data_IF_274986042202
#
_entry.id   IF_274986042202
#
_cell.length_a   1.000
_cell.length_b   1.000
_cell.length_c   1.000
_cell.angle_alpha   90.00
_cell.angle_beta   90.00
_cell.angle_gamma   90.00
#
_symmetry.space_group_name_H-M   'P 1'
#
loop_
_entity.id
_entity.type
_entity.pdbx_description
1 polymer ?
#
# COMPACT_ATOMS: atom_id res chain seq x y z
N UNK A 1 17.82 5.02 -3.42
CA UNK A 1 17.23 4.76 -4.35
C UNK A 1 15.65 4.65 -4.24
N UNK A 2 15.34 3.10 -3.45
CA UNK A 2 13.79 2.74 -3.50
C UNK A 2 12.64 4.25 -2.40
N UNK A 3 13.55 4.87 -2.13
CA UNK A 3 12.32 5.50 -1.12
C UNK A 3 12.35 7.10 -2.43
N UNK A 4 13.22 7.40 -3.10
CA UNK A 4 12.94 8.04 -4.33
C UNK A 4 12.07 7.63 -5.55
N UNK A 5 12.17 6.01 -5.73
CA UNK A 5 11.26 5.41 -6.54
C UNK A 5 10.15 5.41 -6.13
N UNK A 6 9.44 5.41 -4.69
CA UNK A 6 8.19 5.38 -3.76
C UNK A 6 7.96 6.27 -3.98
N UNK A 7 8.45 8.06 -3.85
CA UNK A 7 7.85 8.98 -4.06
C UNK A 7 7.54 9.63 -5.26
N UNK A 8 8.36 8.95 -5.98
CA UNK A 8 8.44 9.02 -7.75
C UNK A 8 6.95 8.91 -8.06
N UNK A 9 6.90 7.63 -7.93
CA UNK A 9 5.79 6.53 -7.89
C UNK A 9 4.15 7.43 -7.30
N UNK A 10 4.12 7.78 -6.16
CA UNK A 10 3.22 8.26 -5.77
C UNK A 10 2.65 9.71 -5.84
N UNK A 11 3.59 10.57 -6.80
CA UNK A 11 3.54 11.76 -7.05
C UNK A 11 2.93 11.60 -8.65
N UNK A 12 3.37 10.20 -9.03
CA UNK A 12 3.01 10.22 -10.20
C UNK A 12 1.26 9.64 -9.93
N UNK A 13 1.14 8.43 -9.43
CA UNK A 13 -0.52 8.35 -9.46
C UNK A 13 -1.20 9.68 -9.13
N UNK A 14 -1.04 10.55 -8.16
CA UNK A 14 -2.11 11.82 -8.05
C UNK A 14 -2.16 12.50 -9.33
N UNK A 15 -0.83 12.72 -10.07
CA UNK A 15 -0.94 12.94 -11.33
C UNK A 15 -1.86 12.26 -12.30
N UNK A 16 -2.18 11.06 -12.55
CA UNK A 16 -2.74 10.28 -12.87
C UNK A 16 -4.34 10.18 -12.90
N UNK A 17 -4.55 10.05 -11.23
CA UNK A 17 -5.86 10.87 -10.63
C UNK A 17 -6.65 11.63 -11.19
N UNK A 18 -5.85 13.11 -11.55
CA UNK A 18 -6.47 14.19 -11.76
C UNK A 18 -6.96 14.02 -13.45
N UNK A 19 -5.96 13.12 -14.57
CA UNK A 19 -6.03 12.72 -15.49
C UNK A 19 -6.79 11.67 -16.65
N UNK A 20 -7.29 11.18 -14.91
CA UNK A 20 -8.77 10.11 -15.38
C UNK A 20 -9.97 9.94 -14.71
N UNK A 21 -9.66 11.29 -13.91
CA UNK A 21 -11.19 11.47 -13.24
C UNK A 21 -12.87 12.11 -14.09
N UNK A 22 -12.02 12.48 -15.03
CA UNK A 22 -13.23 12.76 -16.24
C UNK A 22 -13.80 11.57 -16.39
N UNK A 23 -13.22 10.15 -16.62
CA UNK A 23 -13.52 8.85 -16.70
C UNK A 23 -14.14 7.60 -15.82
N UNK A 24 -14.59 9.04 -14.59
CA UNK A 24 -14.87 8.13 -13.18
C UNK A 24 -14.40 6.83 -12.77
N UNK A 25 -12.87 6.71 -13.55
CA UNK A 25 -11.66 5.38 -12.67
C UNK A 25 -10.92 6.08 -11.45
N UNK A 26 -11.10 5.12 -10.74
CA UNK A 26 -10.64 5.40 -9.37
C UNK A 26 -9.12 4.94 -9.05
N UNK A 27 -8.15 6.36 -8.39
CA UNK A 27 -7.27 5.62 -8.08
C UNK A 27 -6.53 5.61 -7.04
N UNK A 28 -6.34 4.36 -6.25
CA UNK A 28 -5.93 4.30 -4.54
C UNK A 28 -4.44 3.75 -5.22
N UNK A 29 -4.15 4.72 -4.24
CA UNK A 29 -2.37 4.54 -3.52
C UNK A 29 -2.72 3.55 -2.21
N UNK A 30 -2.00 2.51 -2.16
CA UNK A 30 -1.76 1.71 -0.53
C UNK A 30 -0.43 2.03 -0.81
N UNK A 31 -0.07 2.14 0.25
CA UNK A 31 1.32 2.27 0.99
C UNK A 31 1.42 1.44 2.31
N UNK A 32 1.99 -0.17 2.01
CA UNK A 32 2.24 -0.58 2.96
C UNK A 32 3.63 -0.75 3.60
N UNK A 33 3.73 -0.52 4.93
CA UNK A 33 5.08 -1.14 5.72
C UNK A 33 5.73 -2.04 5.91
N UNK A 34 6.16 -2.50 6.81
CA UNK A 34 6.84 -3.65 6.98
C UNK A 34 5.95 -4.57 6.95
N UNK A 35 5.97 -5.49 5.60
CA UNK A 35 4.83 -7.06 5.33
C UNK A 35 6.29 -8.00 5.53
N UNK A 36 5.64 -9.00 6.23
CA UNK A 36 6.32 -10.20 5.80
C UNK A 36 6.24 -10.84 4.24
N UNK A 37 7.42 -10.61 3.69
CA UNK A 37 7.27 -11.39 2.45
C UNK A 37 8.83 -11.03 1.88
N UNK A 38 8.83 -12.35 0.73
CA UNK A 38 10.51 -12.25 0.20
C UNK A 38 11.52 -11.02 -0.17
N UNK A 39 10.90 -10.20 -0.32
CA UNK A 39 11.54 -8.82 -0.07
C UNK A 39 12.65 -8.38 0.71
N UNK A 40 12.22 -9.57 1.94
CA UNK A 40 12.98 -9.07 2.95
C UNK A 40 13.82 -10.12 2.99
N UNK A 41 15.42 -9.61 3.68
CA UNK A 41 16.56 -11.24 3.83
C UNK A 41 15.72 -12.73 4.57
N UNK A 42 16.22 -13.54 4.49
CA UNK A 42 15.49 -14.52 5.29
C UNK A 42 15.61 -14.68 7.09
N UNK A 43 17.08 -13.88 7.12
CA UNK A 43 17.47 -13.68 8.51
C UNK A 43 16.55 -12.65 9.02
N UNK A 44 16.43 -11.37 8.43
CA UNK A 44 15.42 -10.57 8.94
C UNK A 44 14.05 -10.82 9.66
N UNK A 45 13.30 -11.68 8.06
CA UNK A 45 12.04 -12.57 8.22
C UNK A 45 11.92 -13.67 9.94
N UNK A 46 13.02 -13.95 10.21
CA UNK A 46 13.26 -14.82 11.39
C UNK A 46 13.50 -14.04 12.07
N UNK A 47 14.05 -13.26 12.44
CA UNK A 47 14.20 -12.11 13.60
C UNK A 47 12.71 -11.38 13.60
N UNK A 48 12.10 -10.96 12.57
CA UNK A 48 11.26 -9.94 13.35
C UNK A 48 9.72 -10.09 12.40
N UNK A 49 9.18 -10.80 11.67
CA UNK A 49 8.07 -11.52 11.42
C UNK A 49 7.17 -11.12 12.38
N UNK A 50 7.11 -11.62 13.56
CA UNK A 50 6.16 -11.25 14.86
C UNK A 50 5.84 -9.37 14.68
N UNK A 51 6.63 -8.83 14.33
CA UNK A 51 6.23 -7.22 14.09
C UNK A 51 6.17 -6.44 12.61
N UNK A 52 5.92 -7.73 11.51
CA UNK A 52 5.45 -7.73 10.78
C UNK A 52 3.98 -7.58 10.10
N UNK A 53 3.47 -6.59 9.54
CA UNK A 53 1.96 -6.96 8.75
C UNK A 53 2.24 -8.49 8.24
N UNK A 54 1.26 -9.05 8.00
CA UNK A 54 1.03 -10.84 7.19
C UNK A 54 0.22 -10.26 5.37
N UNK A 55 0.92 -10.76 4.23
CA UNK A 55 0.13 -10.33 3.18
C UNK A 55 -0.49 -10.67 3.06
N UNK A 56 -1.58 -11.15 3.39
CA UNK A 56 -2.93 -11.77 4.07
C UNK A 56 -3.87 -10.81 4.47
N UNK A 57 -3.30 -10.14 5.26
CA UNK A 57 -3.99 -8.80 5.94
C UNK A 57 -4.22 -7.54 4.88
N UNK A 58 -3.11 -7.41 4.22
CA UNK A 58 -2.98 -6.24 3.30
C UNK A 58 -4.02 -6.72 1.61
N UNK A 59 -4.03 -8.04 1.74
CA UNK A 59 -4.37 -8.52 0.17
C UNK A 59 -5.97 -8.52 0.59
N UNK A 60 -6.43 -8.53 1.95
CA UNK A 60 -7.51 -8.66 1.98
C UNK A 60 -8.35 -7.45 2.17
N UNK A 61 -7.27 -6.27 2.69
CA UNK A 61 -7.66 -4.91 2.81
C UNK A 61 -7.69 -4.08 1.48
N UNK A 62 -6.84 -4.69 0.36
CA UNK A 62 -7.01 -4.49 -1.34
C UNK A 62 -8.67 -4.89 -1.66
N UNK A 63 -9.06 -6.28 -1.61
CA UNK A 63 -10.06 -6.54 -1.80
C UNK A 63 -11.42 -6.21 -1.10
N UNK A 64 -11.21 -5.54 -0.03
CA UNK A 64 -12.58 -4.26 0.78
C UNK A 64 -12.32 -3.17 -0.35
N UNK A 65 -11.37 -2.72 -0.17
CA UNK A 65 -11.60 -1.47 -1.38
C UNK A 65 -12.33 -1.75 -2.68
N UNK A 66 -11.72 -2.24 -3.41
CA UNK A 66 -12.41 -2.54 -4.41
C UNK A 66 -13.90 -2.82 -4.18
N UNK A 67 -14.01 -3.23 -3.48
CA UNK A 67 -15.83 -3.65 -3.12
C UNK A 67 -16.48 -2.55 -2.94
N UNK A 68 -15.37 -1.57 -2.41
CA UNK A 68 -16.62 0.25 -2.17
C UNK A 68 -17.28 0.92 -3.58
N UNK A 69 -18.97 0.67 -3.29
CA UNK A 69 -19.72 1.50 -4.30
C UNK A 69 -19.93 2.34 -3.79
N UNK A 70 -20.06 3.24 -5.50
CA UNK A 70 -20.18 5.00 -4.95
C UNK A 70 -19.55 5.46 -5.56
N UNK A 71 -19.42 7.33 -5.52
CA UNK A 71 -18.57 8.28 -6.42
C UNK A 71 -17.12 8.04 -5.02
N UNK A 72 -17.48 7.78 -4.13
CA UNK A 72 -16.20 7.88 -2.83
C UNK A 72 -14.98 7.18 -3.33
N UNK A 73 -14.04 7.66 -3.09
CA UNK A 73 -12.51 6.76 -3.22
C UNK A 73 -11.49 7.36 -2.54
N UNK A 74 -10.70 6.40 -1.70
CA UNK A 74 -9.92 6.77 -0.72
C UNK A 74 -8.66 6.73 -1.34
N UNK A 75 -7.94 7.66 -1.56
CA UNK A 75 -7.13 8.07 -2.50
C UNK A 75 -5.42 7.68 -2.16
N UNK A 76 -5.20 7.68 -0.98
CA UNK A 76 -4.12 6.99 -0.36
C UNK A 76 -4.76 6.80 1.01
N UNK A 77 -3.67 5.37 1.46
CA UNK A 77 -3.91 4.62 2.40
C UNK A 77 -2.35 4.31 3.04
N UNK A 78 -2.16 4.44 4.25
CA UNK A 78 -1.01 4.07 4.86
C UNK A 78 -1.36 2.91 5.94
N UNK A 79 -1.12 2.13 5.50
CA UNK A 79 -0.42 0.43 6.33
C UNK A 79 0.74 0.15 7.69
N UNK A 80 0.82 -0.16 8.42
CA UNK A 80 1.62 0.07 9.41
C UNK A 80 2.10 -1.22 10.20
N UNK A 81 2.68 -1.92 10.45
CA UNK A 81 2.46 -3.10 11.94
C UNK A 81 1.97 -2.08 13.03
N UNK A 82 0.85 -2.82 14.20
CA UNK A 82 0.66 -1.61 14.89
C UNK A 82 1.97 -1.72 16.40
N UNK A 83 2.77 -2.16 16.23
CA UNK A 83 4.04 -1.93 17.00
C UNK A 83 5.21 -0.55 16.11
N UNK A 84 4.87 0.12 15.36
CA UNK A 84 5.43 0.60 14.79
C UNK A 84 6.25 -0.05 13.61
N UNK A 85 7.50 0.91 12.86
CA UNK A 85 8.05 0.56 11.94
C UNK A 85 9.32 -0.18 12.57
N UNK A 86 9.82 -1.15 11.50
CA UNK A 86 10.86 -2.08 12.28
C UNK A 86 12.41 -2.03 12.47
#
# INVERSE_FOLDING_TARGET
MYSATKAGLLQYSRVLREEVREHNIKVIDVLPGATETPIWDEKVRNRHKDRMMKPEDVAAFVVELLTGSGNMVAEEIVLRPVTGDL
#
